data_IF_364296137568
#
_entry.id   IF_364296137568
#
_cell.length_a   1.000
_cell.length_b   1.000
_cell.length_c   1.000
_cell.angle_alpha   90.00
_cell.angle_beta   90.00
_cell.angle_gamma   90.00
#
_symmetry.space_group_name_H-M   'P 1'
#
loop_
_entity.id
_entity.type
_entity.pdbx_description
1 polymer ?
#
# COMPACT_ATOMS: atom_id res chain seq x y z
N UNK A 1 11.66 28.73 12.05
CA UNK A 1 10.58 28.46 11.35
C UNK A 1 11.21 27.75 10.22
N UNK A 2 10.03 27.59 9.04
CA UNK A 2 10.23 26.27 8.32
C UNK A 2 10.90 26.41 6.82
N UNK A 3 11.51 26.05 6.45
CA UNK A 3 12.13 26.37 5.10
C UNK A 3 11.43 26.44 3.96
N UNK A 4 10.86 24.81 3.80
CA UNK A 4 9.64 24.62 2.91
C UNK A 4 8.52 23.77 3.75
N UNK A 5 7.20 24.29 2.64
CA UNK A 5 5.93 24.12 2.74
C UNK A 5 5.39 22.95 2.49
N UNK A 6 5.31 21.80 2.23
CA UNK A 6 4.21 21.08 1.81
C UNK A 6 2.89 20.95 2.05
N UNK A 7 2.16 20.83 0.55
CA UNK A 7 0.77 20.70 0.88
C UNK A 7 -0.19 19.48 0.20
N UNK A 8 -0.36 18.61 1.00
CA UNK A 8 -0.17 17.09 0.05
C UNK A 8 0.71 16.10 0.74
N UNK A 9 0.20 14.62 1.46
CA UNK A 9 0.34 13.85 1.76
C UNK A 9 0.96 12.88 1.17
N UNK A 10 0.21 12.81 -0.62
CA UNK A 10 0.94 11.97 -1.13
C UNK A 10 2.00 11.66 -1.44
N UNK A 11 2.60 10.61 -2.78
CA UNK A 11 3.97 10.32 -3.31
C UNK A 11 4.79 11.50 -3.29
N UNK A 12 4.24 12.38 -3.72
CA UNK A 12 5.30 13.56 -4.43
C UNK A 12 5.55 14.91 -3.19
N UNK A 13 4.08 14.50 -2.48
CA UNK A 13 5.02 15.51 -1.07
C UNK A 13 5.69 14.32 -0.01
N UNK A 14 5.33 13.13 0.40
CA UNK A 14 6.28 12.52 1.47
C UNK A 14 7.64 12.18 0.50
N UNK A 15 7.54 12.25 -0.37
CA UNK A 15 8.64 12.11 -0.83
C UNK A 15 10.34 13.36 -0.99
N UNK A 16 9.11 14.77 -1.16
CA UNK A 16 9.65 15.56 -1.51
C UNK A 16 10.20 16.21 -0.02
N UNK A 17 9.28 16.00 1.21
CA UNK A 17 9.45 15.93 2.48
C UNK A 17 11.22 15.24 2.88
N UNK A 18 10.77 13.91 2.79
CA UNK A 18 11.90 13.08 3.24
C UNK A 18 13.08 13.67 2.52
N UNK A 19 13.63 13.87 1.21
CA UNK A 19 13.87 14.65 0.58
C UNK A 19 14.97 15.75 1.37
N UNK A 20 13.88 16.59 1.54
CA UNK A 20 14.32 17.98 2.10
C UNK A 20 14.95 17.79 3.53
N UNK A 21 14.59 17.11 4.19
CA UNK A 21 14.63 16.48 5.74
C UNK A 21 16.56 15.66 5.20
N UNK A 22 16.43 14.91 4.79
CA UNK A 22 17.90 14.77 4.54
C UNK A 22 19.21 15.27 4.05
N UNK A 23 18.45 16.84 3.55
CA UNK A 23 19.11 18.14 3.56
C UNK A 23 19.31 19.06 4.41
N UNK A 24 18.89 18.62 5.51
CA UNK A 24 18.97 19.32 6.75
C UNK A 24 17.90 20.51 6.67
N UNK A 25 16.64 20.42 5.81
CA UNK A 25 16.03 21.67 5.98
C UNK A 25 14.98 21.48 6.41
N UNK A 26 14.12 22.52 7.54
CA UNK A 26 12.92 22.24 8.25
C UNK A 26 11.29 22.51 7.21
N UNK A 27 10.82 21.02 7.67
CA UNK A 27 10.15 20.81 6.80
C UNK A 27 8.47 20.83 7.37
N UNK A 28 7.89 21.24 6.92
CA UNK A 28 6.50 21.23 7.30
C UNK A 28 5.57 20.54 6.21
N UNK A 29 5.14 19.78 6.55
CA UNK A 29 3.68 19.15 5.22
C UNK A 29 2.33 19.11 6.02
N UNK A 30 1.80 19.63 5.13
CA UNK A 30 -0.30 19.52 6.07
C UNK A 30 -0.74 18.48 4.95
N UNK A 31 -1.79 17.53 5.51
CA UNK A 31 -2.88 16.47 4.87
C UNK A 31 -3.41 16.27 5.59
N UNK A 32 -4.91 16.76 5.01
CA UNK A 32 -6.29 16.78 5.42
C UNK A 32 -7.01 15.14 5.46
N UNK A 33 -6.33 14.42 5.10
CA UNK A 33 -6.77 13.30 5.66
C UNK A 33 -5.74 12.16 6.10
N UNK A 34 -5.52 11.16 4.77
CA UNK A 34 -4.06 10.23 5.55
C UNK A 34 -3.14 10.34 4.92
N UNK A 35 -2.08 10.16 5.57
CA UNK A 35 -0.28 10.24 4.96
C UNK A 35 -0.10 9.15 3.87
N UNK A 36 0.25 9.14 2.71
CA UNK A 36 0.31 8.17 1.72
C UNK A 36 -0.78 8.57 0.64
N UNK A 37 -1.34 9.70 0.34
CA UNK A 37 -2.31 10.22 -0.65
C UNK A 37 -3.29 8.64 -1.28
N UNK A 38 -4.16 8.86 -2.39
CA UNK A 38 -4.46 7.65 -2.88
C UNK A 38 -3.65 6.50 -3.02
N UNK A 39 -2.93 6.59 -3.23
CA UNK A 39 -1.85 5.23 -3.70
C UNK A 39 -1.51 4.18 -2.60
N UNK A 40 -1.10 4.66 -1.95
CA UNK A 40 -1.10 4.22 -0.60
C UNK A 40 -2.47 3.87 -0.19
N UNK A 41 -3.55 4.94 0.32
CA UNK A 41 -4.72 4.57 1.00
C UNK A 41 -5.91 3.99 0.23
N UNK A 42 -6.07 4.15 -1.07
CA UNK A 42 -7.26 3.91 -2.00
C UNK A 42 -6.90 3.79 -3.34
N UNK A 43 -5.74 3.61 -3.96
CA UNK A 43 -5.28 3.17 -5.42
C UNK A 43 -3.93 2.13 -5.42
N UNK A 44 -2.53 2.35 -5.88
CA UNK A 44 -1.88 1.40 -6.12
C UNK A 44 -1.72 0.03 -4.96
N UNK A 45 -1.72 0.51 -3.67
CA UNK A 45 -1.14 -0.48 -2.52
C UNK A 45 -2.31 -1.21 -2.37
N UNK A 46 -3.78 -0.93 -2.03
CA UNK A 46 -5.00 -2.08 -1.47
C UNK A 46 -5.13 -2.50 -3.03
N UNK A 47 -5.14 -1.92 -4.22
CA UNK A 47 -5.14 -2.51 -5.49
C UNK A 47 -4.44 -3.65 -5.71
N UNK A 48 -2.96 -3.52 -5.63
CA UNK A 48 -1.98 -4.65 -5.82
C UNK A 48 -1.89 -6.00 -4.91
N UNK A 49 -2.24 -5.28 -3.28
CA UNK A 49 -2.35 -6.73 -2.55
C UNK A 49 -3.69 -7.37 -2.90
N UNK A 50 -4.99 -7.00 -3.16
CA UNK A 50 -6.37 -7.48 -3.23
C UNK A 50 -5.60 -8.61 -4.80
N UNK A 51 -5.37 -7.21 -5.92
CA UNK A 51 -4.39 -8.91 -7.13
C UNK A 51 -3.61 -9.65 -6.47
N UNK A 52 -2.62 -9.23 -5.80
CA UNK A 52 -1.97 -10.43 -5.33
C UNK A 52 -2.60 -11.64 -4.60
N UNK A 53 -3.71 -11.55 -3.87
CA UNK A 53 -4.67 -12.33 -3.57
C UNK A 53 -5.57 -13.16 -4.27
N UNK A 54 -6.16 -12.39 -5.46
CA UNK A 54 -6.87 -13.28 -6.78
C UNK A 54 -6.20 -13.85 -7.36
N UNK A 55 -4.63 -13.68 -7.71
CA UNK A 55 -3.60 -14.64 -7.98
C UNK A 55 -3.20 -15.63 -7.05
N UNK A 56 -3.18 -15.56 -6.41
CA UNK A 56 -2.81 -16.60 -5.56
C UNK A 56 -4.12 -17.80 -4.96
N UNK A 57 -5.14 -17.86 -5.47
CA UNK A 57 -6.29 -18.06 -5.46
C UNK A 57 -6.34 -18.81 -7.13
N UNK A 58 -6.10 -18.60 -8.23
CA UNK A 58 -5.98 -18.57 -9.37
C UNK A 58 -4.87 -19.60 -9.78
N UNK A 59 -3.86 -19.42 -8.96
CA UNK A 59 -2.81 -20.43 -9.30
C UNK A 59 -3.01 -21.25 -8.33
N UNK A 60 -3.76 -21.14 -7.62
CA UNK A 60 -4.17 -22.72 -6.28
C UNK A 60 -4.98 -23.65 -7.19
N UNK A 61 -6.37 -22.55 -8.00
CA UNK A 61 -7.06 -23.60 -8.46
C UNK A 61 -6.78 -24.23 -10.10
N UNK A 62 -5.45 -23.46 -10.42
CA UNK A 62 -5.05 -24.16 -11.83
C UNK A 62 -3.61 -24.70 -11.76
N UNK A 63 -2.64 -24.78 -10.74
CA UNK A 63 -1.48 -25.10 -10.68
C UNK A 63 -1.17 -27.09 -10.86
N UNK A 64 -2.67 -27.81 -11.47
CA UNK A 64 -2.10 -29.37 -11.97
C UNK A 64 -1.75 -29.05 -13.37
N UNK A 65 -0.96 -27.89 -14.04
CA UNK A 65 -0.47 -27.63 -15.00
C UNK A 65 0.86 -27.29 -15.31
N UNK A 66 1.11 -27.09 -13.38
CA UNK A 66 2.68 -27.51 -12.65
C UNK A 66 2.97 -28.53 -12.54
N UNK A 67 2.09 -29.42 -12.08
CA UNK A 67 2.70 -30.45 -11.31
C UNK A 67 1.88 -30.25 -9.74
N UNK A 68 0.93 -28.95 -9.35
CA UNK A 68 0.89 -28.70 -8.05
C UNK A 68 -0.56 -29.00 -7.75
N UNK A 69 -0.96 -29.64 -6.93
CA UNK A 69 -2.30 -30.14 -6.39
C UNK A 69 -2.65 -29.75 -5.67
N UNK A 70 -4.29 -29.18 -5.61
CA UNK A 70 -4.81 -28.45 -4.02
C UNK A 70 -6.42 -28.86 -4.20
N UNK A 71 -6.61 -29.44 -2.99
CA UNK A 71 -7.77 -30.12 -2.76
C UNK A 71 -9.29 -28.75 -2.24
N UNK A 72 -9.95 -28.33 -2.38
CA UNK A 72 -11.08 -27.84 -1.96
C UNK A 72 -10.50 -25.98 -1.75
N UNK A 73 -9.86 -25.81 -2.74
CA UNK A 73 -9.60 -24.31 -3.15
C UNK A 73 -10.56 -23.35 -2.41
N UNK A 74 -10.54 -22.71 -1.64
CA UNK A 74 -11.09 -21.33 -1.41
C UNK A 74 -11.16 -20.16 -0.73
N UNK A 75 -11.34 -18.92 -0.58
CA UNK A 75 -11.19 -18.01 0.12
C UNK A 75 -11.89 -17.42 0.73
N UNK A 76 -11.41 -16.72 1.71
CA UNK A 76 -12.08 -16.26 2.51
C UNK A 76 -11.82 -14.39 2.31
N UNK A 77 -13.06 -13.84 2.16
CA UNK A 77 -12.88 -12.32 1.79
C UNK A 77 -12.87 -11.62 2.85
N UNK A 78 -13.41 -11.57 4.16
CA UNK A 78 -13.12 -11.08 5.27
C UNK A 78 -11.19 -10.98 5.22
N UNK A 79 -10.88 -12.10 5.48
CA UNK A 79 -9.10 -12.04 5.48
C UNK A 79 -8.57 -11.89 4.35
N UNK A 80 -8.69 -11.49 3.19
CA UNK A 80 -8.30 -10.95 2.15
C UNK A 80 -7.97 -9.23 2.53
N UNK A 81 -9.61 -8.98 2.72
CA UNK A 81 -9.52 -7.36 3.29
C UNK A 81 -9.01 -6.85 4.55
N UNK A 82 -8.90 -7.99 5.15
CA UNK A 82 -8.02 -7.66 6.85
C UNK A 82 -6.52 -7.44 6.36
N UNK A 83 -6.09 -8.43 5.36
CA UNK A 83 -4.35 -8.03 4.85
C UNK A 83 -4.14 -6.91 4.16
N UNK A 84 -5.11 -6.87 3.31
CA UNK A 84 -5.31 -5.59 2.75
C UNK A 84 -5.09 -4.34 3.62
N UNK A 85 -5.79 -3.94 4.90
CA UNK A 85 -5.92 -2.96 5.38
C UNK A 85 -4.44 -3.01 6.10
N UNK A 86 -3.78 -3.98 6.80
CA UNK A 86 -2.35 -3.95 7.54
C UNK A 86 -1.57 -3.80 6.46
N UNK A 87 -1.58 -4.13 5.34
CA UNK A 87 -0.35 -3.26 4.38
C UNK A 87 -0.69 -2.24 4.10
N UNK A 88 -1.54 -1.59 4.08
CA UNK A 88 -1.69 0.06 3.82
C UNK A 88 -1.41 0.60 5.10
N UNK A 89 -1.71 -0.06 6.55
CA UNK A 89 -1.48 0.68 7.93
C UNK A 89 -0.37 0.93 7.74
N UNK A 90 0.93 -0.14 7.61
CA UNK A 90 2.20 -0.43 7.93
C UNK A 90 2.66 0.36 7.11
N UNK A 91 2.48 0.90 5.47
CA UNK A 91 3.46 1.39 4.85
C UNK A 91 2.61 3.11 4.92
N UNK A 92 1.64 3.35 5.32
CA UNK A 92 1.16 4.94 5.96
C UNK A 92 2.10 4.97 7.11
N UNK A 93 2.45 4.34 7.93
CA UNK A 93 2.89 4.24 9.37
C UNK A 93 4.48 4.51 8.79
N UNK A 94 5.18 3.93 8.09
CA UNK A 94 6.33 4.23 7.36
C UNK A 94 6.72 5.48 7.36
#
# INVERSE_FOLDING_TARGET
MYDLLIIGGGPAGYVAAERAGHQGLNVILFEKNSMGGVCLNEGCIPTKTLLYSAKTFDNALHGDKYGVFADNVRFDFAKITARKDKVVKKLVAG
#
